data_IF_012535490733
#
_entry.id   IF_012535490733
#
_cell.length_a   1.000
_cell.length_b   1.000
_cell.length_c   1.000
_cell.angle_alpha   90.00
_cell.angle_beta   90.00
_cell.angle_gamma   90.00
#
_symmetry.space_group_name_H-M   'P 1'
#
loop_
_entity.id
_entity.type
_entity.pdbx_description
1 polymer ?
#
# COMPACT_ATOMS: atom_id res chain seq x y z
N UNK A 1 -16.91 6.82 -1.33
CA UNK A 1 -16.31 6.64 0.08
C UNK A 1 -17.45 7.00 1.16
N UNK A 2 -17.42 6.11 2.11
CA UNK A 2 -18.22 6.89 2.98
C UNK A 2 -18.01 8.51 3.41
N UNK A 3 -18.87 9.19 3.87
CA UNK A 3 -18.66 10.40 4.17
C UNK A 3 -18.04 11.05 5.21
N UNK A 4 -17.07 11.82 5.11
CA UNK A 4 -16.03 12.40 6.48
C UNK A 4 -15.55 13.60 6.26
N UNK A 5 -15.10 14.07 6.94
CA UNK A 5 -14.40 15.52 7.13
C UNK A 5 -13.33 15.72 6.25
N UNK A 6 -13.33 16.55 4.99
CA UNK A 6 -12.47 17.14 3.61
C UNK A 6 -11.09 16.62 4.19
N UNK A 7 -10.45 16.86 5.30
CA UNK A 7 -9.28 16.63 5.89
C UNK A 7 -9.02 15.06 6.21
N UNK A 8 -10.08 13.92 6.22
CA UNK A 8 -9.52 13.37 6.29
C UNK A 8 -9.65 12.01 5.00
N UNK A 9 -10.35 12.82 4.12
CA UNK A 9 -10.66 12.32 2.80
C UNK A 9 -9.46 11.87 1.91
N UNK A 10 -8.08 12.24 2.06
CA UNK A 10 -6.58 11.55 1.39
C UNK A 10 -6.68 10.10 2.41
N UNK A 11 -6.51 9.94 3.54
CA UNK A 11 -6.26 9.01 4.37
C UNK A 11 -7.61 7.72 3.88
N UNK A 12 -8.73 8.04 3.94
CA UNK A 12 -9.54 7.04 3.11
C UNK A 12 -9.39 6.61 2.25
N UNK A 13 -8.82 7.20 0.92
CA UNK A 13 -9.26 7.15 -0.48
C UNK A 13 -7.66 5.89 -0.74
N UNK A 14 -6.69 6.11 0.69
CA UNK A 14 -5.53 5.52 -0.06
C UNK A 14 -5.71 3.92 0.61
N UNK A 15 -6.71 3.50 1.78
CA UNK A 15 -7.00 2.40 2.51
C UNK A 15 -7.46 1.21 1.17
N UNK A 16 -8.24 1.73 0.44
CA UNK A 16 -8.93 0.03 -1.03
C UNK A 16 -7.41 0.50 -1.95
N UNK A 17 -6.60 1.51 -2.01
CA UNK A 17 -5.39 1.48 -3.44
C UNK A 17 -4.96 0.19 -2.35
N UNK A 18 -4.63 -0.03 -1.19
CA UNK A 18 -3.17 -0.45 -0.58
C UNK A 18 -4.07 -1.76 -0.73
N UNK A 19 -5.53 -2.15 -0.30
CA UNK A 19 -6.04 -3.07 -0.26
C UNK A 19 -5.69 -4.11 -1.60
N UNK A 20 -6.00 -2.87 -2.91
CA UNK A 20 -5.96 -3.43 -4.00
C UNK A 20 -4.75 -3.92 -4.71
N UNK A 21 -3.68 -3.08 -3.87
CA UNK A 21 -1.87 -3.53 -4.21
C UNK A 21 -1.76 -4.87 -3.56
N UNK A 22 -2.19 -5.55 -2.35
CA UNK A 22 -2.06 -6.69 -1.30
C UNK A 22 -2.92 -7.46 -2.20
N UNK A 23 -3.92 -7.59 -2.60
CA UNK A 23 -4.86 -8.72 -3.40
C UNK A 23 -4.12 -8.92 -4.40
N UNK A 24 -3.74 -8.08 -5.82
CA UNK A 24 -2.92 -8.37 -6.88
C UNK A 24 -1.54 -8.77 -6.44
N UNK A 25 -1.04 -8.67 -5.39
CA UNK A 25 0.49 -9.38 -4.84
C UNK A 25 0.56 -10.54 -4.29
N UNK A 26 -0.55 -10.83 -3.49
CA UNK A 26 -1.26 -12.51 -3.37
C UNK A 26 -1.74 -13.10 -4.50
N UNK A 27 -2.45 -12.52 -5.40
CA UNK A 27 -3.34 -13.50 -6.36
C UNK A 27 -1.47 -13.88 -7.20
N UNK A 28 -0.62 -13.01 -7.61
CA UNK A 28 0.34 -12.91 -8.43
C UNK A 28 1.47 -13.94 -7.72
N UNK A 29 1.27 -14.27 -6.72
CA UNK A 29 2.27 -15.39 -5.71
C UNK A 29 3.13 -14.31 -5.03
N UNK A 30 3.72 -13.18 -4.95
CA UNK A 30 4.60 -12.41 -5.31
C UNK A 30 4.96 -12.19 -3.80
N UNK A 31 6.53 -11.50 -3.08
CA UNK A 31 6.44 -11.25 -1.51
C UNK A 31 6.25 -9.90 -1.26
N UNK A 32 5.18 -10.03 -0.32
CA UNK A 32 4.59 -9.05 -0.07
C UNK A 32 5.36 -7.73 1.06
N UNK A 33 5.86 -8.95 1.77
CA UNK A 33 6.61 -8.43 3.01
C UNK A 33 8.37 -7.41 2.04
N UNK A 34 8.61 -8.60 1.72
CA UNK A 34 10.28 -8.20 1.25
C UNK A 34 9.54 -8.33 -0.45
N UNK A 35 9.45 -6.77 -1.11
CA UNK A 35 9.35 -6.74 -2.31
C UNK A 35 10.60 -7.23 -3.22
N UNK A 36 10.93 -7.61 -4.35
CA UNK A 36 12.60 -7.64 -4.92
C UNK A 36 12.90 -6.31 -4.94
N UNK A 37 14.28 -6.50 -4.85
CA UNK A 37 15.33 -5.39 -5.21
C UNK A 37 15.02 -4.23 -4.26
N UNK A 38 14.33 -4.11 -3.22
CA UNK A 38 13.96 -3.83 -2.00
C UNK A 38 14.59 -3.83 -0.51
N UNK A 39 14.46 -2.37 0.31
CA UNK A 39 15.11 -2.93 1.41
C UNK A 39 13.98 -1.76 2.08
N UNK A 40 13.54 -2.32 3.58
CA UNK A 40 12.41 -1.46 4.53
C UNK A 40 13.00 0.45 4.63
N UNK A 41 14.31 0.13 4.62
CA UNK A 41 15.28 1.69 4.78
C UNK A 41 16.44 1.39 4.02
N UNK A 42 16.97 2.26 3.19
CA UNK A 42 18.07 2.74 2.60
C UNK A 42 19.27 3.64 3.53
N UNK A 43 20.55 2.78 3.77
CA UNK A 43 21.23 3.35 5.01
C UNK A 43 22.36 3.85 4.28
N UNK A 44 22.37 3.58 3.10
CA UNK A 44 23.97 3.74 2.17
C UNK A 44 23.53 4.42 0.87
N UNK A 45 24.37 5.66 0.94
CA UNK A 45 24.34 6.74 -0.32
C UNK A 45 25.01 5.91 -1.55
#
# INVERSE_FOLDING_TARGET
>A
MPDTAIELQPILTVLPLQMLSYYVADFKGTDIDQPRNLAKSVTVE
#
